data_IF_821920776230
#
_entry.id   IF_821920776230
#
_cell.length_a   1.000
_cell.length_b   1.000
_cell.length_c   1.000
_cell.angle_alpha   90.00
_cell.angle_beta   90.00
_cell.angle_gamma   90.00
#
_symmetry.space_group_name_H-M   'P 1'
#
loop_
_entity.id
_entity.type
_entity.pdbx_description
1 polymer ?
#
# COMPACT_ATOMS: atom_id res chain seq x y z
N UNK A 1 21.25 10.57 19.52
CA UNK A 1 19.95 10.13 20.41
C UNK A 1 18.53 11.10 19.72
N UNK A 2 18.12 9.70 18.38
CA UNK A 2 17.35 10.28 17.66
C UNK A 2 15.96 10.64 18.90
N UNK A 3 14.74 11.37 18.45
CA UNK A 3 14.31 12.17 19.44
C UNK A 3 12.85 10.58 19.41
N UNK A 4 11.93 10.32 19.61
CA UNK A 4 11.04 8.84 19.87
C UNK A 4 10.08 9.31 18.90
N UNK A 5 9.64 10.61 18.43
CA UNK A 5 9.03 10.78 17.13
C UNK A 5 9.86 10.61 15.70
N UNK A 6 11.09 10.75 15.87
CA UNK A 6 11.21 11.18 14.26
C UNK A 6 11.38 9.44 13.87
N UNK A 7 11.14 8.13 14.36
CA UNK A 7 10.61 6.58 14.46
C UNK A 7 9.30 6.16 14.41
N UNK A 8 8.70 7.43 14.37
CA UNK A 8 7.18 7.07 14.83
C UNK A 8 6.79 6.33 13.36
N UNK A 9 5.75 5.29 13.41
CA UNK A 9 4.99 5.19 11.68
C UNK A 9 3.41 5.17 12.07
N UNK A 10 2.96 5.81 11.52
CA UNK A 10 1.63 5.80 10.80
C UNK A 10 1.32 4.85 9.91
N UNK A 11 0.58 3.97 10.57
CA UNK A 11 -0.24 2.51 9.42
C UNK A 11 -1.35 2.84 9.09
N UNK A 12 -1.71 3.23 7.46
CA UNK A 12 -3.04 3.89 7.51
C UNK A 12 -3.47 2.53 6.64
N UNK A 13 -4.37 2.22 7.14
CA UNK A 13 -5.89 0.99 6.74
C UNK A 13 -7.23 1.71 6.34
N UNK A 14 -7.48 1.57 5.42
CA UNK A 14 -8.68 1.49 4.76
C UNK A 14 -9.46 -0.01 5.06
N UNK A 15 -10.75 0.23 5.73
CA UNK A 15 -11.54 -1.01 5.87
C UNK A 15 -12.75 -0.55 5.11
N UNK A 16 -13.19 -2.08 4.30
CA UNK A 16 -14.59 -1.81 4.31
C UNK A 16 -15.16 -3.22 3.25
N UNK A 17 -16.18 -4.28 4.82
CA UNK A 17 -16.39 -5.51 4.24
C UNK A 17 -14.93 -6.19 5.01
N UNK A 18 -14.40 -6.22 6.29
CA UNK A 18 -13.18 -6.77 6.13
C UNK A 18 -13.59 -7.56 6.99
N UNK A 19 -14.56 -7.80 8.10
CA UNK A 19 -15.08 -8.25 9.20
C UNK A 19 -14.16 -9.74 9.41
N UNK A 20 -14.21 -10.57 8.16
CA UNK A 20 -13.74 -11.78 8.69
C UNK A 20 -11.78 -11.84 8.31
N UNK A 21 -11.63 -11.46 7.92
CA UNK A 21 -9.84 -10.72 7.78
C UNK A 21 -9.28 -9.94 8.16
N UNK A 22 -9.61 -8.61 9.05
CA UNK A 22 -9.01 -7.35 9.81
C UNK A 22 -8.24 -7.77 11.10
N UNK A 23 -8.89 -8.84 11.51
CA UNK A 23 -8.47 -9.42 12.95
C UNK A 23 -6.59 -9.93 12.79
N UNK A 24 -6.93 -10.91 11.64
CA UNK A 24 -5.07 -10.94 11.12
C UNK A 24 -4.53 -10.36 10.89
N UNK A 25 -4.87 -8.86 10.26
CA UNK A 25 -4.05 -7.51 10.03
C UNK A 25 -3.81 -7.18 10.93
N UNK A 26 -4.72 -7.15 12.04
CA UNK A 26 -4.58 -6.30 13.02
C UNK A 26 -3.33 -6.85 13.86
N UNK A 27 -3.46 -8.16 14.28
CA UNK A 27 -2.02 -9.28 14.50
C UNK A 27 -0.72 -8.92 13.86
N UNK A 28 -0.83 -9.02 12.62
CA UNK A 28 0.14 -8.87 12.18
C UNK A 28 0.95 -7.85 12.84
N UNK A 29 -0.26 -6.55 12.55
CA UNK A 29 0.97 -5.27 13.39
C UNK A 29 1.34 -5.43 14.32
N UNK A 30 0.75 -5.81 15.39
CA UNK A 30 1.04 -6.42 16.70
C UNK A 30 2.03 -6.94 16.87
N UNK A 31 2.09 -7.57 16.16
CA UNK A 31 3.72 -8.64 15.98
C UNK A 31 4.81 -7.85 15.55
N UNK A 32 4.80 -6.71 15.07
CA UNK A 32 6.20 -6.00 14.59
C UNK A 32 7.16 -5.80 15.33
N UNK A 33 8.67 -6.01 14.97
CA UNK A 33 9.47 -6.02 16.24
C UNK A 33 9.66 -4.85 16.38
N UNK A 34 9.54 -3.61 14.97
CA UNK A 34 9.81 -2.37 15.71
C UNK A 34 8.19 -1.94 16.16
N UNK A 35 8.09 -1.50 17.78
CA UNK A 35 6.97 -1.12 18.42
C UNK A 35 6.84 0.32 18.31
N UNK A 36 7.29 1.34 17.71
CA UNK A 36 6.88 2.19 17.89
C UNK A 36 5.75 2.74 16.36
N UNK A 37 4.80 2.88 16.47
CA UNK A 37 3.97 3.00 15.15
C UNK A 37 2.27 3.02 16.20
N UNK A 38 1.45 3.75 15.33
CA UNK A 38 0.22 4.21 15.47
C UNK A 38 -0.79 3.29 14.30
N UNK A 39 -1.78 2.89 14.47
CA UNK A 39 -2.05 2.10 13.34
C UNK A 39 -3.81 2.91 13.19
N UNK A 40 -4.02 3.48 12.45
CA UNK A 40 -5.45 4.47 11.93
C UNK A 40 -5.99 3.45 10.78
N UNK A 41 -6.74 3.14 11.16
CA UNK A 41 -7.74 2.07 10.55
C UNK A 41 -9.45 3.02 10.02
N UNK A 42 -9.72 3.46 9.14
CA UNK A 42 -10.96 4.25 8.76
C UNK A 42 -11.64 2.97 7.83
N UNK A 43 -12.77 2.50 8.82
CA UNK A 43 -13.97 1.86 8.29
C UNK A 43 -14.61 2.90 7.52
N UNK A 44 -14.98 2.63 6.60
CA UNK A 44 -15.49 3.07 5.12
C UNK A 44 -17.03 2.47 4.92
N UNK A 45 -17.18 2.42 6.27
CA UNK A 45 -19.38 2.66 6.35
C UNK A 45 -19.37 0.91 5.97
N UNK A 46 -19.07 -0.24 6.64
CA UNK A 46 -19.31 -1.00 6.18
C UNK A 46 -20.59 -2.28 7.00
N UNK A 47 -21.52 -2.67 5.96
CA UNK A 47 -22.73 -3.18 6.16
C UNK A 47 -22.55 -4.52 7.09
N UNK A 48 -21.38 -4.56 7.53
CA UNK A 48 -21.13 -6.05 7.82
C UNK A 48 -20.53 -5.79 9.57
N UNK A 49 -20.05 -6.50 10.63
CA UNK A 49 -19.35 -6.66 12.05
C UNK A 49 -17.89 -6.06 11.74
N UNK A 50 -17.69 -5.24 10.46
CA UNK A 50 -15.99 -4.69 10.53
C UNK A 50 -15.66 -3.51 11.55
N UNK A 51 -16.68 -2.78 12.05
CA UNK A 51 -16.38 -1.51 12.39
C UNK A 51 -16.28 -2.01 13.76
N UNK A 52 -17.10 -3.60 14.37
CA UNK A 52 -17.19 -3.48 15.95
C UNK A 52 -15.49 -4.66 16.47
N UNK A 53 -15.17 -5.48 15.01
CA UNK A 53 -14.46 -6.03 15.50
C UNK A 53 -12.94 -5.10 15.65
N UNK A 54 -13.18 -3.59 14.93
CA UNK A 54 -12.10 -2.56 14.97
C UNK A 54 -11.93 -2.19 16.36
N UNK A 55 -13.57 -1.76 16.51
CA UNK A 55 -13.69 -1.04 17.90
C UNK A 55 -13.23 -1.73 19.02
N UNK A 56 -13.43 -3.51 18.96
CA UNK A 56 -12.71 -3.67 20.42
C UNK A 56 -11.27 -3.93 20.39
N UNK A 57 -10.16 -4.11 18.78
CA UNK A 57 -9.39 -4.05 18.89
C UNK A 57 -8.47 -2.49 19.52
N UNK A 58 -9.25 -1.32 19.35
CA UNK A 58 -8.85 -0.24 19.63
C UNK A 58 -9.40 -0.01 21.25
N UNK A 59 -10.41 -0.69 21.81
CA UNK A 59 -10.23 -0.98 23.18
C UNK A 59 -8.82 -1.62 23.63
N UNK A 60 -8.38 -2.38 23.44
CA UNK A 60 -7.52 -2.68 23.87
C UNK A 60 -6.09 -2.70 23.97
N UNK A 61 -5.67 -2.40 22.53
CA UNK A 61 -4.40 -1.43 22.16
C UNK A 61 -4.46 0.02 21.64
N UNK A 62 -3.93 1.00 22.64
CA UNK A 62 -4.55 2.46 22.56
C UNK A 62 -3.50 2.44 21.00
N UNK A 63 -2.94 2.13 20.59
CA UNK A 63 -2.05 2.44 19.66
C UNK A 63 -3.25 2.29 18.37
N UNK A 64 -4.20 1.54 18.18
CA UNK A 64 -5.07 1.47 17.24
C UNK A 64 -6.01 2.19 17.34
N UNK A 65 -6.51 3.25 16.36
CA UNK A 65 -7.20 4.37 16.58
C UNK A 65 -8.55 3.96 14.53
N UNK A 66 -9.78 3.53 15.31
CA UNK A 66 -10.73 3.36 14.92
C UNK A 66 -11.19 4.98 14.41
N UNK A 67 -11.31 5.54 13.15
CA UNK A 67 -12.13 6.51 12.44
C UNK A 67 -13.05 5.86 11.24
N UNK A 68 -14.19 6.35 12.15
CA UNK A 68 -15.65 5.92 11.80
C UNK A 68 -16.10 6.87 10.62
N UNK A 69 -16.33 6.75 8.96
CA UNK A 69 -16.65 7.22 7.91
C UNK A 69 -18.58 7.23 8.11
N UNK A 70 -18.56 8.38 7.92
CA UNK A 70 -20.39 8.38 7.62
C UNK A 70 -20.89 7.65 6.22
N UNK A 71 -20.32 7.50 5.27
CA UNK A 71 -20.76 7.37 4.49
C UNK A 71 -19.43 6.58 3.55
N UNK A 72 -19.80 5.65 2.62
CA UNK A 72 -19.14 5.09 2.11
C UNK A 72 -18.37 5.65 0.86
N UNK A 73 -16.95 6.24 0.78
CA UNK A 73 -15.94 7.00 0.06
C UNK A 73 -15.36 6.19 -1.15
N UNK A 74 -15.06 4.78 -0.29
CA UNK A 74 -14.11 4.38 -1.33
C UNK A 74 -12.63 4.13 -0.57
N UNK A 75 -11.40 3.37 -1.36
CA UNK A 75 -10.13 3.22 -0.52
C UNK A 75 -9.66 4.64 -0.37
N UNK A 76 -9.31 5.79 -1.60
CA UNK A 76 -9.17 6.69 -1.60
C UNK A 76 -8.99 7.63 -0.73
N UNK A 77 -10.42 8.17 -0.39
CA UNK A 77 -11.01 8.93 0.91
C UNK A 77 -11.10 7.96 1.98
N UNK A 78 -11.11 6.74 2.59
CA UNK A 78 -11.04 6.24 3.61
C UNK A 78 -9.16 6.24 4.23
N UNK A 79 -8.32 6.26 3.17
CA UNK A 79 -6.71 6.31 3.06
C UNK A 79 -6.63 8.03 3.90
N UNK A 80 -7.19 8.77 3.01
CA UNK A 80 -7.15 10.46 3.16
C UNK A 80 -7.42 10.31 4.59
N UNK A 81 -8.25 9.91 4.89
CA UNK A 81 -9.00 10.11 6.14
C UNK A 81 -8.04 9.52 7.60
N UNK A 82 -7.44 8.61 7.08
CA UNK A 82 -6.30 8.63 8.16
C UNK A 82 -5.09 9.50 8.30
N UNK A 83 -5.03 9.74 6.81
CA UNK A 83 -3.50 10.18 6.56
C UNK A 83 -3.89 11.68 7.38
N UNK A 84 -4.76 12.02 7.41
CA UNK A 84 -5.05 13.36 8.08
C UNK A 84 -5.09 13.22 9.57
N UNK A 85 -4.87 12.33 10.58
CA UNK A 85 -4.81 12.27 11.82
C UNK A 85 -3.52 11.02 12.02
N UNK A 86 -2.72 11.14 11.12
CA UNK A 86 -1.66 10.67 11.17
C UNK A 86 -0.43 11.45 12.20
N UNK A 87 0.08 11.08 12.78
CA UNK A 87 1.09 11.91 13.55
C UNK A 87 2.58 11.45 13.21
N UNK A 88 2.86 10.54 12.79
CA UNK A 88 4.25 9.99 12.52
C UNK A 88 4.81 10.29 11.47
N UNK A 89 6.19 10.31 11.56
CA UNK A 89 6.98 10.83 10.23
C UNK A 89 6.86 10.33 9.19
N UNK A 90 6.52 8.72 9.33
CA UNK A 90 7.00 7.91 9.14
C UNK A 90 5.12 7.15 8.24
N UNK A 91 4.98 7.13 7.18
CA UNK A 91 3.77 6.66 6.72
C UNK A 91 3.66 5.47 6.13
N UNK A 92 3.03 4.23 6.70
CA UNK A 92 2.94 2.64 6.15
C UNK A 92 1.54 2.75 5.69
N UNK A 93 1.29 2.10 4.97
CA UNK A 93 0.37 1.60 3.82
C UNK A 93 -0.17 -0.01 4.29
N UNK A 94 -1.41 -0.72 4.50
CA UNK A 94 -1.53 -1.82 5.04
C UNK A 94 -3.12 -1.88 4.42
N UNK A 95 -3.53 -2.71 3.20
CA UNK A 95 -4.95 -3.12 3.22
C UNK A 95 -5.61 -3.96 4.21
N UNK A 96 -6.96 -3.66 4.09
CA UNK A 96 -7.46 -4.68 5.38
C UNK A 96 -7.48 -6.07 5.63
N UNK A 97 -7.05 -6.66 4.38
CA UNK A 97 -6.94 -8.00 3.91
C UNK A 97 -5.70 -8.85 3.86
N UNK A 98 -4.84 -8.11 3.59
CA UNK A 98 -3.13 -8.08 3.64
C UNK A 98 -2.37 -8.27 5.12
N UNK A 99 -1.27 -9.25 5.25
CA UNK A 99 -0.20 -9.35 6.20
C UNK A 99 1.23 -8.96 6.33
N UNK A 100 1.31 -8.22 7.39
CA UNK A 100 3.08 -8.11 7.67
C UNK A 100 3.55 -9.39 7.75
N UNK A 101 4.77 -9.65 8.14
CA UNK A 101 5.64 -10.29 8.61
C UNK A 101 6.53 -9.37 9.63
N UNK A 102 6.92 -10.19 10.80
CA UNK A 102 7.37 -9.31 12.29
C UNK A 102 8.33 -8.78 11.79
N UNK A 103 9.46 -8.40 10.99
CA UNK A 103 10.17 -7.90 10.86
C UNK A 103 10.15 -6.36 9.49
N UNK A 104 8.74 -6.26 9.06
CA UNK A 104 8.86 -5.88 7.99
C UNK A 104 8.75 -4.57 8.40
N UNK A 105 8.72 -3.43 9.36
CA UNK A 105 8.70 -2.36 10.01
C UNK A 105 10.14 -2.04 9.82
N UNK A 106 10.65 -2.53 10.89
CA UNK A 106 12.25 -2.49 11.39
C UNK A 106 12.91 -2.91 10.17
N UNK A 107 12.99 -3.77 8.76
CA UNK A 107 13.56 -3.78 8.05
C UNK A 107 13.41 -2.64 6.35
N UNK A 108 12.25 -2.26 6.55
CA UNK A 108 11.93 -1.53 5.91
C UNK A 108 12.55 0.12 6.33
N UNK A 109 12.31 0.18 8.13
CA UNK A 109 13.19 1.46 8.03
C UNK A 109 14.44 1.52 8.39
N UNK A 110 15.18 0.94 7.99
CA UNK A 110 16.66 0.45 8.12
C UNK A 110 16.94 0.83 6.90
N UNK A 111 16.33 0.20 5.62
CA UNK A 111 16.67 0.25 4.12
C UNK A 111 16.09 1.74 3.52
N UNK A 112 15.02 2.48 4.53
CA UNK A 112 14.92 3.83 4.05
C UNK A 112 15.78 4.64 4.24
N UNK A 113 16.27 4.26 5.60
CA UNK A 113 16.99 5.48 6.26
C UNK A 113 18.90 5.22 5.45
N UNK A 114 18.86 4.08 5.12
CA UNK A 114 20.18 3.65 4.25
C UNK A 114 20.08 4.45 3.30
N UNK A 115 19.60 4.84 2.57
CA UNK A 115 19.06 5.44 1.03
C UNK A 115 18.11 6.44 1.29
N UNK A 116 18.61 7.37 2.19
CA UNK A 116 17.59 8.70 2.53
C UNK A 116 16.29 8.48 1.56
N UNK A 117 15.52 7.66 1.66
CA UNK A 117 14.27 6.87 0.58
C UNK A 117 13.28 7.90 1.03
N UNK A 118 13.16 9.02 0.11
CA UNK A 118 11.15 9.52 -0.05
C UNK A 118 9.86 8.21 0.21
N UNK A 119 10.16 7.23 -0.88
CA UNK A 119 9.21 6.23 -0.65
C UNK A 119 10.53 5.07 -1.26
N UNK A 120 10.03 3.77 -0.26
CA UNK A 120 10.37 2.40 0.09
C UNK A 120 9.57 1.54 -0.15
N UNK A 121 9.56 -0.10 -0.64
CA UNK A 121 8.72 -0.72 -0.65
C UNK A 121 8.91 -1.82 -0.46
N UNK A 122 8.76 -3.25 -0.64
CA UNK A 122 9.08 -4.63 -0.31
C UNK A 122 8.37 -5.34 -1.27
N UNK A 123 9.15 -6.69 -1.56
CA UNK A 123 8.54 -7.82 -2.05
C UNK A 123 7.49 -8.35 -1.23
N UNK A 124 6.89 -9.53 -1.62
CA UNK A 124 5.56 -9.93 -1.15
C UNK A 124 5.56 -11.39 -1.63
N UNK A 125 5.01 -12.38 -0.92
CA UNK A 125 4.21 -13.69 -1.45
C UNK A 125 2.59 -13.49 -1.20
N UNK A 126 2.27 -14.28 -2.37
CA UNK A 126 0.64 -14.46 -2.31
C UNK A 126 0.10 -15.33 -1.54
N UNK A 127 -1.41 -14.72 -0.63
CA UNK A 127 -1.69 -15.97 0.54
C UNK A 127 -3.45 -16.18 -0.32
N UNK A 128 -3.83 -17.11 -0.41
CA UNK A 128 -5.42 -17.66 -0.55
C UNK A 128 -6.18 -16.81 0.14
N UNK A 129 -7.25 -16.62 0.20
CA UNK A 129 -8.56 -16.38 0.99
C UNK A 129 -8.58 -16.44 2.10
N UNK A 130 -8.58 -17.75 2.38
CA UNK A 130 -8.46 -18.32 3.88
C UNK A 130 -6.87 -18.15 4.80
N UNK A 131 -5.89 -17.71 3.43
CA UNK A 131 -4.52 -17.71 4.16
C UNK A 131 -4.13 -19.19 4.33
N UNK A 132 -4.91 -19.98 4.00
CA UNK A 132 -3.93 -21.73 4.22
C UNK A 132 -2.89 -21.63 3.16
N UNK A 133 -2.79 -21.23 2.05
CA UNK A 133 -1.74 -21.40 0.61
C UNK A 133 -1.22 -20.14 0.74
N UNK A 134 0.49 -20.45 0.81
CA UNK A 134 1.41 -19.63 0.41
C UNK A 134 2.01 -19.81 -1.23
N UNK A 135 1.47 -18.66 -2.21
CA UNK A 135 2.04 -18.08 -3.45
C UNK A 135 3.21 -18.18 -3.72
N UNK A 136 3.39 -17.69 -4.93
CA UNK A 136 4.79 -17.47 -5.75
C UNK A 136 4.89 -15.93 -4.72
N UNK A 137 6.53 -15.83 -4.45
CA UNK A 137 6.86 -14.39 -4.83
C UNK A 137 7.03 -13.58 -5.21
N UNK A 138 6.80 -12.57 -5.53
CA UNK A 138 6.98 -10.85 -6.39
C UNK A 138 8.20 -10.04 -5.74
N UNK A 139 9.23 -10.25 -6.11
CA UNK A 139 10.25 -9.73 -6.29
C UNK A 139 10.18 -8.19 -6.27
N UNK A 140 11.29 -7.42 -5.98
CA UNK A 140 10.98 -5.78 -6.38
C UNK A 140 12.05 -5.39 -6.90
N UNK A 141 12.29 -4.24 -7.98
CA UNK A 141 13.48 -3.55 -8.54
C UNK A 141 14.31 -3.19 -7.34
N UNK A 142 15.74 -2.83 -7.11
CA UNK A 142 16.40 -2.47 -6.40
C UNK A 142 15.81 -1.00 -6.29
N UNK A 143 15.26 0.31 -7.87
CA UNK A 143 15.02 1.18 -7.63
C UNK A 143 14.35 1.52 -8.59
N UNK A 144 13.20 2.79 -8.53
CA UNK A 144 12.33 3.34 -9.36
C UNK A 144 12.16 4.46 -9.97
N UNK A 145 12.50 4.88 -10.73
CA UNK A 145 12.04 6.29 -11.26
C UNK A 145 10.53 6.68 -11.55
N UNK A 146 9.87 7.67 -11.68
CA UNK A 146 8.92 7.68 -12.63
C UNK A 146 8.59 7.40 -13.76
N UNK A 147 9.53 7.19 -14.94
CA UNK A 147 9.25 6.90 -16.08
C UNK A 147 8.92 5.14 -15.99
N UNK A 148 10.46 4.63 -15.46
CA UNK A 148 10.21 3.48 -14.66
C UNK A 148 8.83 2.39 -14.10
N UNK A 149 8.36 3.31 -13.52
CA UNK A 149 7.31 2.82 -12.77
C UNK A 149 5.84 3.22 -13.53
N UNK A 150 5.99 3.93 -14.55
CA UNK A 150 5.12 4.40 -15.81
C UNK A 150 4.89 3.26 -16.18
N UNK A 151 6.20 2.28 -16.71
CA UNK A 151 6.33 0.88 -17.43
C UNK A 151 5.94 -0.10 -16.54
N UNK A 152 5.89 -0.27 -15.30
CA UNK A 152 5.75 -1.35 -14.48
C UNK A 152 4.65 -1.30 -13.42
N UNK A 153 3.82 -1.66 -12.90
CA UNK A 153 3.12 -1.34 -11.70
C UNK A 153 3.50 -2.30 -10.59
N UNK A 154 4.81 -2.42 -10.16
CA UNK A 154 5.08 -2.99 -9.70
C UNK A 154 5.22 -2.89 -7.52
N UNK A 155 4.93 -1.82 -7.44
CA UNK A 155 4.60 -1.19 -6.11
C UNK A 155 3.50 -1.14 -5.41
N UNK A 156 3.10 -2.54 -4.80
CA UNK A 156 1.81 -2.97 -3.87
C UNK A 156 1.67 -1.63 -2.91
N UNK A 157 0.40 -1.31 -2.57
CA UNK A 157 0.02 -0.63 -1.64
C UNK A 157 0.50 -0.97 -0.31
N UNK A 158 0.47 -2.27 0.10
CA UNK A 158 0.79 -2.52 1.68
C UNK A 158 2.25 -3.11 1.63
N UNK A 159 3.16 -2.43 0.76
CA UNK A 159 4.10 -2.59 0.74
C UNK A 159 5.23 -1.48 1.01
N UNK A 160 4.50 -0.36 0.88
CA UNK A 160 5.01 0.84 0.72
C UNK A 160 5.11 1.88 2.17
N UNK A 161 6.42 2.18 2.34
CA UNK A 161 6.74 3.40 3.37
C UNK A 161 7.58 4.08 2.82
N UNK A 162 7.07 5.61 3.41
CA UNK A 162 6.97 6.92 3.13
C UNK A 162 7.63 8.17 3.82
N UNK A 163 8.52 8.40 3.67
CA UNK A 163 8.94 9.86 4.54
C UNK A 163 8.36 10.75 4.56
N UNK A 164 7.26 11.25 5.51
CA UNK A 164 6.30 12.28 5.18
C UNK A 164 7.02 13.76 4.97
N UNK A 165 8.37 14.11 5.95
CA UNK A 165 9.32 15.07 5.77
C UNK A 165 9.69 15.46 4.45
N UNK A 166 9.77 14.34 3.75
CA UNK A 166 10.56 14.23 2.43
C UNK A 166 9.37 14.71 0.97
N UNK A 167 8.55 13.96 1.23
CA UNK A 167 7.54 13.69 0.53
C UNK A 167 6.35 15.03 0.71
N UNK A 168 6.54 15.46 1.50
CA UNK A 168 5.50 16.66 2.58
C UNK A 168 4.20 15.63 1.91
N UNK A 169 2.89 17.02 1.69
CA UNK A 169 1.78 16.34 2.19
C UNK A 169 0.87 15.24 0.94
N UNK A 170 0.73 14.33 1.66
CA UNK A 170 0.20 12.88 0.75
C UNK A 170 -1.37 12.60 0.96
N UNK A 171 -1.91 12.94 -0.52
CA UNK A 171 -3.35 12.88 -0.85
C UNK A 171 -3.54 11.96 -1.98
N UNK A 172 -4.45 10.81 -1.76
CA UNK A 172 -4.65 9.97 -3.00
C UNK A 172 -5.99 11.04 -3.67
N UNK A 173 -6.19 10.76 -4.70
CA UNK A 173 -6.95 11.60 -5.83
C UNK A 173 -8.21 9.77 -5.57
N UNK A 174 -9.68 10.43 -5.92
CA UNK A 174 -10.94 9.90 -5.67
C UNK A 174 -10.59 9.14 -6.78
N UNK A 175 -9.75 8.21 -7.59
CA UNK A 175 -9.87 7.86 -8.88
C UNK A 175 -10.11 6.21 -9.55
N UNK A 176 -9.91 5.48 -10.12
CA UNK A 176 -9.98 3.86 -10.29
C UNK A 176 -8.54 3.46 -10.05
N UNK A 177 -7.31 4.35 -10.07
CA UNK A 177 -6.00 4.01 -9.53
C UNK A 177 -5.25 4.81 -8.49
N UNK A 178 -6.11 4.92 -7.40
CA UNK A 178 -5.44 5.65 -6.36
C UNK A 178 -3.89 6.05 -6.13
N UNK A 179 -3.60 4.92 -5.57
CA UNK A 179 -2.57 4.15 -5.23
C UNK A 179 -1.17 4.82 -6.37
N UNK A 180 -1.14 4.24 -7.57
CA UNK A 180 -0.75 4.04 -8.45
C UNK A 180 -0.80 5.84 -8.96
N UNK A 181 -1.40 6.49 -8.55
CA UNK A 181 -1.48 7.80 -9.16
C UNK A 181 -0.55 8.70 -8.09
N UNK A 182 -1.03 8.23 -6.53
CA UNK A 182 -0.16 8.48 -5.65
C UNK A 182 1.42 8.85 -5.60
N UNK A 183 1.53 7.37 -5.98
CA UNK A 183 3.22 7.14 -6.26
C UNK A 183 3.66 7.69 -7.58
N UNK A 184 3.35 7.84 -8.80
CA UNK A 184 3.77 8.47 -9.51
C UNK A 184 3.62 10.05 -9.62
N UNK A 185 2.94 10.63 -8.39
CA UNK A 185 3.00 12.03 -8.11
C UNK A 185 3.95 12.57 -7.46
N UNK A 186 4.33 11.28 -6.39
CA UNK A 186 5.47 11.29 -5.66
C UNK A 186 6.94 11.23 -6.65
N UNK A 187 6.99 10.45 -7.39
CA UNK A 187 8.19 10.36 -8.19
C UNK A 187 8.27 10.94 -9.16
N UNK A 188 7.40 12.13 -9.42
CA UNK A 188 7.69 13.38 -10.27
C UNK A 188 8.08 14.26 -10.04
N UNK A 189 7.89 14.42 -8.47
CA UNK A 189 8.78 15.85 -8.05
C UNK A 189 10.36 15.39 -7.88
N UNK A 190 11.13 14.34 -8.54
CA UNK A 190 12.44 14.36 -8.59
C UNK A 190 12.23 12.74 -7.69
N UNK A 191 12.08 12.56 -6.89
CA UNK A 191 12.22 11.19 -6.20
C UNK A 191 12.33 9.70 -6.71
N UNK A 192 13.02 8.96 -5.75
CA UNK A 192 13.16 7.85 -6.35
C UNK A 192 12.58 6.57 -5.37
N UNK A 193 11.89 5.78 -5.87
CA UNK A 193 11.47 4.63 -5.15
C UNK A 193 12.29 3.86 -4.88
N UNK A 194 12.42 2.80 -3.65
CA UNK A 194 13.72 2.15 -3.39
C UNK A 194 13.11 0.83 -3.04
N UNK A 195 13.52 -0.27 -3.61
CA UNK A 195 12.80 -1.49 -3.44
C UNK A 195 13.76 -2.75 -2.47
N UNK A 196 13.37 -3.05 -1.65
CA UNK A 196 13.85 -3.84 -0.55
C UNK A 196 13.06 -5.29 -0.78
N UNK A 197 13.76 -5.76 -1.38
CA UNK A 197 13.67 -7.35 -2.28
C UNK A 197 14.01 -8.23 -1.00
N UNK A 198 12.99 -8.30 -0.33
CA UNK A 198 12.81 -9.08 1.39
C UNK A 198 11.62 -9.65 0.82
N UNK A 199 11.14 -10.75 1.36
CA UNK A 199 9.29 -11.21 1.67
C UNK A 199 9.16 -10.86 2.82
N UNK A 200 8.37 -9.36 2.85
CA UNK A 200 8.17 -9.04 4.40
C UNK A 200 6.40 -8.53 4.22
N UNK A 201 6.05 -9.09 3.50
CA UNK A 201 4.38 -9.03 3.54
C UNK A 201 3.72 -10.36 2.70
N UNK A 202 2.36 -10.67 2.98
CA UNK A 202 1.27 -11.45 2.41
C UNK A 202 0.06 -10.79 1.75
N UNK A 203 -0.02 -11.09 0.72
CA UNK A 203 -0.89 -10.43 -0.28
C UNK A 203 -2.35 -11.26 -0.42
N UNK A 204 -3.06 -11.06 0.44
CA UNK A 204 -3.97 -11.84 0.12
C UNK A 204 -5.21 -12.01 -1.10
N UNK A 205 -5.11 -13.15 -1.87
CA UNK A 205 -6.21 -13.00 -3.45
C UNK A 205 -7.50 -13.25 -3.09
N UNK A 206 -8.62 -12.32 -2.68
CA UNK A 206 -10.09 -12.23 -2.37
C UNK A 206 -10.50 -13.30 -4.09
N UNK A 207 -11.60 -13.52 -3.53
CA UNK A 207 -12.25 -13.51 -5.07
C UNK A 207 -12.83 -12.79 -5.83
N UNK A 208 -12.56 -11.21 -5.19
CA UNK A 208 -13.58 -9.81 -5.95
C UNK A 208 -11.98 -8.93 -6.27
N UNK A 209 -11.18 -9.51 -5.66
CA UNK A 209 -9.88 -8.38 -5.71
C UNK A 209 -9.74 -7.96 -7.28
N UNK A 210 -9.55 -6.74 -6.92
CA UNK A 210 -9.64 -5.49 -8.56
C UNK A 210 -8.82 -6.04 -9.12
N UNK A 211 -7.77 -6.89 -8.83
CA UNK A 211 -6.39 -7.09 -9.90
C UNK A 211 -6.58 -8.30 -10.05
N UNK A 212 -7.43 -9.26 -10.08
CA UNK A 212 -7.66 -10.39 -10.99
C UNK A 212 -8.51 -10.05 -12.28
N UNK A 213 -8.75 -8.93 -12.52
CA UNK A 213 -9.44 -8.90 -13.88
C UNK A 213 -8.56 -8.16 -14.73
N UNK A 214 -7.89 -9.36 -15.23
CA UNK A 214 -6.29 -8.29 -16.16
C UNK A 214 -6.99 -7.36 -17.55
N UNK A 215 -7.90 -7.19 -17.65
CA UNK A 215 -8.58 -6.24 -18.72
C UNK A 215 -9.39 -4.96 -18.06
N UNK A 216 -9.91 -4.87 -16.68
CA UNK A 216 -9.97 -3.76 -15.81
C UNK A 216 -8.93 -2.82 -15.50
N UNK A 217 -7.83 -4.14 -15.29
CA UNK A 217 -6.51 -3.55 -14.68
C UNK A 217 -5.87 -2.44 -16.02
N UNK A 218 -5.63 -3.69 -16.92
CA UNK A 218 -4.84 -2.72 -18.58
C UNK A 218 -5.84 -1.45 -18.15
N UNK A 219 -7.34 -1.30 -18.76
CA UNK A 219 -8.11 -0.08 -18.75
C UNK A 219 -7.77 0.82 -17.88
N UNK A 220 -7.30 0.33 -16.79
CA UNK A 220 -6.98 1.24 -15.11
C UNK A 220 -5.76 2.02 -15.74
N UNK A 221 -4.88 1.50 -16.15
CA UNK A 221 -3.31 1.94 -16.73
C UNK A 221 -3.62 2.50 -17.74
N UNK A 222 -4.42 2.39 -18.95
CA UNK A 222 -4.66 3.10 -20.05
C UNK A 222 -4.98 4.47 -19.84
N UNK A 223 -6.12 4.45 -18.66
CA UNK A 223 -6.37 5.72 -18.15
C UNK A 223 -6.05 7.03 -17.56
N UNK A 224 -4.78 6.15 -16.44
CA UNK A 224 -3.93 7.19 -15.99
C UNK A 224 -2.92 7.20 -17.10
N UNK A 225 -2.45 6.88 -17.55
CA UNK A 225 -1.83 7.75 -19.02
C UNK A 225 -2.50 8.80 -19.06
N UNK A 226 -3.47 8.83 -20.08
CA UNK A 226 -4.30 9.59 -20.44
C UNK A 226 -5.32 10.47 -19.95
N UNK A 227 -5.93 9.89 -18.66
CA UNK A 227 -6.56 11.08 -17.96
C UNK A 227 -5.80 11.70 -16.50
N UNK A 228 -5.10 11.12 -15.82
CA UNK A 228 -4.44 11.50 -14.90
C UNK A 228 -2.83 12.27 -15.35
N UNK A 229 -2.13 11.67 -16.27
CA UNK A 229 -0.90 11.88 -16.53
C UNK A 229 -0.44 12.89 -18.01
N UNK A 230 -1.88 13.23 -18.27
CA UNK A 230 -2.04 13.44 -19.45
C UNK A 230 -1.06 13.47 -21.09
N UNK A 231 -0.07 12.39 -21.01
CA UNK A 231 0.70 11.63 -21.99
C UNK A 231 0.03 12.17 -23.22
N UNK A 232 0.49 12.16 -24.17
CA UNK A 232 0.85 12.11 -25.87
C UNK A 232 0.01 10.33 -26.15
N UNK A 233 -0.45 10.14 -27.39
CA UNK A 233 -0.70 8.80 -27.72
C UNK A 233 0.53 8.50 -27.88
N UNK A 234 1.19 8.63 -28.14
CA UNK A 234 2.66 7.84 -28.70
C UNK A 234 3.38 7.49 -27.35
N UNK A 235 3.30 8.15 -26.29
CA UNK A 235 4.26 7.85 -25.26
C UNK A 235 3.54 6.55 -24.71
N UNK A 236 1.89 7.48 -24.37
CA UNK A 236 1.46 6.36 -23.48
C UNK A 236 0.97 4.75 -24.44
N UNK A 237 1.13 4.37 -25.71
CA UNK A 237 1.47 3.30 -26.44
C UNK A 237 2.82 2.61 -25.70
N UNK A 238 3.76 3.32 -25.98
CA UNK A 238 5.06 2.94 -25.30
C UNK A 238 4.98 2.32 -23.93
N UNK A 239 4.64 3.21 -22.69
CA UNK A 239 4.55 2.70 -21.84
C UNK A 239 3.57 1.50 -21.46
N UNK A 240 2.49 1.76 -22.26
CA UNK A 240 1.61 0.59 -22.19
C UNK A 240 2.48 -0.75 -22.83
N UNK A 241 2.79 -0.73 -23.78
CA UNK A 241 3.44 -2.41 -24.62
C UNK A 241 4.27 -2.71 -23.31
N UNK A 242 5.31 -2.01 -22.73
CA UNK A 242 6.26 -2.07 -21.86
C UNK A 242 5.69 -2.99 -20.37
N UNK A 243 4.21 -2.53 -19.79
CA UNK A 243 3.56 -3.14 -18.85
C UNK A 243 3.19 -4.44 -19.43
N UNK A 244 2.03 -4.50 -20.80
CA UNK A 244 1.79 -5.64 -21.10
C UNK A 244 2.64 -6.78 -21.10
N UNK A 245 4.15 -6.20 -21.87
CA UNK A 245 5.07 -7.08 -21.83
C UNK A 245 5.55 -7.65 -20.52
N UNK A 246 5.67 -6.96 -19.52
CA UNK A 246 6.38 -7.34 -17.90
C UNK A 246 4.87 -8.15 -17.33
N UNK A 247 3.66 -7.61 -17.36
CA UNK A 247 2.57 -8.55 -17.13
C UNK A 247 2.65 -9.80 -17.69
N UNK A 248 3.07 -10.17 -18.86
CA UNK A 248 3.46 -11.55 -19.74
C UNK A 248 4.33 -11.88 -19.06
N UNK A 249 5.41 -11.73 -19.14
CA UNK A 249 6.42 -12.06 -18.24
C UNK A 249 6.26 -12.67 -17.00
N UNK A 250 5.83 -12.07 -16.07
CA UNK A 250 5.47 -12.09 -14.93
C UNK A 250 4.62 -13.32 -14.77
N UNK A 251 3.55 -13.92 -15.43
CA UNK A 251 2.29 -14.82 -15.22
C UNK A 251 3.47 -16.07 -16.18
N UNK A 252 4.20 -15.90 -16.91
CA UNK A 252 4.94 -17.47 -17.33
C UNK A 252 5.55 -18.45 -16.50
N UNK A 253 5.50 -18.24 -15.17
CA UNK A 253 6.45 -18.01 -13.75
C UNK A 253 5.38 -18.63 -12.88
N UNK A 254 4.10 -18.95 -13.14
CA UNK A 254 2.89 -19.60 -12.35
C UNK A 254 2.62 -20.64 -12.84
#
# INVERSE_FOLDING_TARGET
>A
MTTRHDDLVSIITPAFRAASVIDETIKSVIAQTHTNWEMLIAEDCSPDNTRDVIRQWAQTDPRIRLIALERNGGPAMARNAAIERATGRWIAFLDSDDLWLPKKLERTLEHANAHEAALTFTGFSRITADGSVIGGYVGTPRRMSYRQLLGNTAIATSTVLLDRNMVGDIRMKNTYYDDFDCWLQILKRGHLAYGLDEDLMRYRVMGQSVSRNKRRSAAHVWRAYRDLEGLSLPVSLWYFSQYAIRGLLKYRNF
#
